data_IF_721789944844
#
_entry.id   IF_721789944844
#
_cell.length_a   1.000
_cell.length_b   1.000
_cell.length_c   1.000
_cell.angle_alpha   90.00
_cell.angle_beta   90.00
_cell.angle_gamma   90.00
#
_symmetry.space_group_name_H-M   'P 1'
#
loop_
_entity.id
_entity.type
_entity.pdbx_description
1 polymer ?
#
# COMPACT_ATOMS: atom_id res chain seq x y z
N UNK A 1 80.79 18.51 11.78
CA UNK A 1 79.44 17.79 12.42
C UNK A 1 78.02 18.62 12.04
N UNK A 2 77.32 18.14 11.69
CA UNK A 2 75.90 18.74 11.28
C UNK A 2 75.15 17.96 11.66
N UNK A 3 74.44 18.38 12.99
CA UNK A 3 73.47 17.80 13.49
C UNK A 3 71.75 17.88 12.82
N UNK A 4 71.25 16.91 12.47
CA UNK A 4 69.93 16.71 11.60
C UNK A 4 69.17 16.67 12.78
N UNK A 5 67.81 17.56 12.92
CA UNK A 5 66.93 17.78 13.65
C UNK A 5 66.24 16.84 12.92
N UNK A 6 65.55 15.47 13.13
CA UNK A 6 64.35 15.10 12.88
C UNK A 6 63.09 15.91 13.54
N UNK A 7 62.25 16.39 12.72
CA UNK A 7 60.74 17.02 13.14
C UNK A 7 60.07 15.46 13.09
N UNK A 8 59.06 15.39 14.05
CA UNK A 8 57.94 14.50 14.27
C UNK A 8 56.43 15.14 13.54
N UNK A 9 56.02 14.25 12.58
CA UNK A 9 55.09 14.72 11.45
C UNK A 9 53.88 14.29 12.44
N UNK A 10 52.90 14.89 13.08
CA UNK A 10 51.60 14.62 13.54
C UNK A 10 50.74 14.77 12.91
N UNK A 11 50.36 13.35 12.58
CA UNK A 11 49.42 13.14 11.59
C UNK A 11 47.65 13.16 12.05
N UNK A 12 46.99 14.61 11.89
CA UNK A 12 46.06 14.75 12.20
C UNK A 12 45.04 13.22 11.25
N UNK A 13 44.78 12.62 12.48
CA UNK A 13 42.95 11.83 11.96
C UNK A 13 41.82 12.37 11.38
N UNK A 14 41.59 12.96 10.69
CA UNK A 14 40.48 13.95 10.30
C UNK A 14 39.05 12.42 10.21
N UNK A 15 38.11 12.08 11.55
CA UNK A 15 37.30 11.20 11.25
C UNK A 15 36.09 12.46 10.52
N UNK A 16 36.01 12.38 9.36
CA UNK A 16 34.92 12.83 8.55
C UNK A 16 33.47 11.80 9.03
N UNK A 17 32.65 12.64 9.39
CA UNK A 17 30.85 12.43 9.92
C UNK A 17 30.75 11.28 8.20
N UNK A 18 30.51 10.12 8.32
CA UNK A 18 29.77 9.39 7.69
C UNK A 18 28.17 10.55 7.51
N UNK A 19 28.16 10.91 6.33
CA UNK A 19 27.23 11.73 6.16
C UNK A 19 26.15 10.54 5.61
N UNK A 20 25.19 10.09 6.86
CA UNK A 20 23.55 9.18 6.93
C UNK A 20 23.06 10.05 5.85
N UNK A 21 22.88 8.81 4.69
CA UNK A 21 22.10 9.05 3.73
C UNK A 21 20.50 9.84 3.98
N UNK A 22 19.54 10.30 3.63
CA UNK A 22 18.31 10.37 4.18
C UNK A 22 17.86 9.06 4.05
N UNK A 23 17.10 8.90 5.18
CA UNK A 23 16.38 7.56 5.13
C UNK A 23 15.32 7.50 3.87
N UNK A 24 15.47 6.86 2.82
CA UNK A 24 14.30 7.19 1.70
C UNK A 24 13.09 6.26 2.07
N UNK A 25 11.92 7.51 1.48
CA UNK A 25 10.55 7.29 2.35
C UNK A 25 10.26 5.75 1.52
N UNK A 26 10.12 4.78 2.62
CA UNK A 26 9.55 3.53 1.81
C UNK A 26 8.36 3.42 2.40
N UNK A 27 7.54 2.37 1.81
CA UNK A 27 6.05 1.85 2.02
C UNK A 27 6.07 0.79 1.60
N UNK A 28 6.09 -0.21 2.90
CA UNK A 28 5.37 -1.72 2.94
C UNK A 28 4.11 -1.77 2.72
N UNK A 29 3.97 -2.73 1.76
CA UNK A 29 2.29 -3.23 0.89
C UNK A 29 2.52 -4.96 1.74
N UNK A 30 1.67 -5.03 2.49
CA UNK A 30 1.36 -6.18 2.64
C UNK A 30 -0.33 -6.59 2.28
N UNK A 31 -1.07 -8.04 2.32
CA UNK A 31 -2.09 -8.48 1.99
C UNK A 31 -2.71 -8.19 1.32
N UNK A 32 -1.85 -7.87 0.07
CA UNK A 32 -2.44 -7.66 -0.89
C UNK A 32 -3.64 -8.82 -1.93
N UNK A 33 -4.42 -8.43 -1.88
CA UNK A 33 -5.37 -9.75 -2.61
C UNK A 33 -6.87 -8.84 -3.67
N UNK A 34 -7.24 -9.31 -4.37
CA UNK A 34 -8.71 -9.08 -5.32
C UNK A 34 -9.57 -9.84 -5.01
N UNK A 35 -10.91 -9.33 -5.27
CA UNK A 35 -12.20 -10.45 -5.35
C UNK A 35 -12.21 -11.10 -6.40
N UNK A 36 -12.54 -11.96 -7.21
CA UNK A 36 -12.95 -12.84 -8.13
C UNK A 36 -13.79 -11.56 -8.87
N UNK A 37 -13.92 -11.48 -10.44
CA UNK A 37 -14.98 -11.20 -10.91
C UNK A 37 -14.81 -12.01 -12.39
N UNK A 38 -16.32 -11.69 -13.25
CA UNK A 38 -16.56 -12.93 -14.42
C UNK A 38 -16.19 -11.54 -14.92
N UNK A 39 -15.79 -12.00 -16.45
CA UNK A 39 -15.66 -11.76 -17.48
C UNK A 39 -16.95 -10.45 -17.91
N UNK A 40 -16.65 -9.22 -18.35
CA UNK A 40 -17.41 -7.99 -18.35
C UNK A 40 -17.94 -7.87 -17.35
N UNK A 41 -17.81 -7.31 -16.15
CA UNK A 41 -18.13 -7.23 -15.20
C UNK A 41 -17.66 -5.27 -15.10
N UNK A 42 -18.60 -4.45 -14.74
CA UNK A 42 -18.03 -3.15 -14.97
C UNK A 42 -16.74 -2.67 -13.53
N UNK A 43 -16.83 -3.33 -12.61
CA UNK A 43 -15.44 -2.92 -11.65
C UNK A 43 -15.45 -4.32 -11.10
N UNK A 44 -14.15 -4.28 -10.44
CA UNK A 44 -13.56 -5.16 -9.46
C UNK A 44 -13.19 -4.41 -8.06
N UNK A 45 -12.90 -5.38 -7.45
CA UNK A 45 -12.35 -4.78 -6.08
C UNK A 45 -11.26 -5.19 -5.58
N UNK A 46 -9.99 -4.11 -4.85
CA UNK A 46 -8.78 -4.64 -4.46
C UNK A 46 -8.30 -4.38 -3.38
N UNK A 47 -7.86 -4.84 -2.14
CA UNK A 47 -7.57 -4.40 -0.79
C UNK A 47 -6.08 -4.86 -0.91
N UNK A 48 -5.60 -3.90 0.83
CA UNK A 48 -4.16 -4.36 0.91
C UNK A 48 -3.62 -3.75 2.43
N UNK A 49 -2.92 -3.87 3.03
CA UNK A 49 -2.62 -2.81 4.34
C UNK A 49 -1.11 -2.19 3.67
N UNK A 50 -0.85 -0.85 3.98
CA UNK A 50 0.21 0.08 3.72
C UNK A 50 1.01 0.48 5.07
N UNK A 51 2.10 0.29 5.16
CA UNK A 51 2.95 0.88 6.22
C UNK A 51 4.23 1.56 6.23
N UNK A 52 3.96 2.69 6.15
CA UNK A 52 5.58 4.04 5.68
C UNK A 52 6.23 4.04 6.90
N UNK A 53 7.14 4.26 6.73
CA UNK A 53 8.59 4.62 6.98
C UNK A 53 8.80 5.58 7.38
N UNK A 54 8.06 6.82 7.11
CA UNK A 54 7.90 8.26 7.40
C UNK A 54 6.32 8.70 6.61
N UNK A 55 5.85 9.67 7.58
CA UNK A 55 4.28 10.12 6.80
C UNK A 55 4.59 11.05 5.41
N UNK A 56 3.45 10.10 4.42
CA UNK A 56 3.33 9.97 3.16
C UNK A 56 1.96 9.59 2.83
N UNK A 57 1.96 9.65 1.27
CA UNK A 57 0.20 9.84 0.82
C UNK A 57 0.17 8.71 -0.28
N UNK A 58 -0.31 8.07 -0.40
CA UNK A 58 -1.06 7.17 -1.61
C UNK A 58 -2.08 7.85 -2.46
N UNK A 59 -1.66 8.53 -3.63
CA UNK A 59 -1.65 9.27 -4.20
C UNK A 59 -2.72 8.74 -5.68
N UNK A 60 -2.50 7.42 -6.23
CA UNK A 60 -2.84 6.87 -7.51
C UNK A 60 -2.13 5.69 -7.52
N UNK A 61 -3.42 4.70 -7.84
CA UNK A 61 -2.90 3.39 -8.60
C UNK A 61 -3.38 3.01 -9.53
N UNK A 62 -2.71 2.21 -10.30
CA UNK A 62 -2.69 1.57 -11.91
C UNK A 62 -2.49 0.07 -11.73
N UNK A 63 -3.29 -0.32 -12.86
CA UNK A 63 -3.11 -1.81 -12.95
C UNK A 63 -3.50 -1.96 -14.70
N UNK A 64 -2.42 -2.52 -15.50
CA UNK A 64 -2.87 -3.12 -16.98
C UNK A 64 -4.31 -3.98 -17.59
N UNK A 65 -4.83 -4.28 -16.14
CA UNK A 65 -5.76 -5.59 -15.97
C UNK A 65 -7.16 -4.44 -16.09
N UNK A 66 -7.13 -3.40 -15.46
CA UNK A 66 -8.36 -2.34 -15.58
C UNK A 66 -7.50 -1.26 -16.73
N UNK A 67 -9.03 -0.35 -16.95
CA UNK A 67 -9.20 0.93 -17.67
C UNK A 67 -8.77 1.62 -16.75
N UNK A 68 -8.53 1.60 -15.60
CA UNK A 68 -8.15 2.80 -14.64
C UNK A 68 -8.59 1.95 -13.29
N UNK A 69 -7.83 2.72 -12.12
CA UNK A 69 -8.01 1.99 -10.66
C UNK A 69 -8.21 3.57 -9.78
N UNK A 70 -9.14 3.47 -8.96
CA UNK A 70 -9.86 4.09 -8.32
C UNK A 70 -9.86 4.23 -6.78
N UNK A 71 -9.54 5.06 -5.85
CA UNK A 71 -9.54 4.46 -4.04
C UNK A 71 -10.49 5.47 -3.87
N UNK A 72 -11.16 4.69 -3.18
CA UNK A 72 -12.59 4.44 -2.49
C UNK A 72 -12.77 4.53 -1.07
N UNK A 73 -13.75 4.56 -0.66
CA UNK A 73 -14.25 4.36 1.45
C UNK A 73 -15.44 3.74 1.29
N UNK A 74 -16.17 3.25 2.02
CA UNK A 74 -17.47 3.55 2.36
C UNK A 74 -17.79 4.02 3.47
N UNK A 75 -18.46 4.99 3.69
CA UNK A 75 -19.49 5.71 4.65
C UNK A 75 -20.31 5.38 4.74
N UNK A 76 -20.97 5.77 6.24
CA UNK A 76 -22.77 5.39 7.03
C UNK A 76 -22.99 6.98 7.16
N UNK A 77 -22.60 7.89 6.47
CA UNK A 77 -23.74 9.27 6.95
C UNK A 77 -25.19 9.18 7.31
N UNK A 78 -25.67 9.25 8.42
CA UNK A 78 -27.40 8.65 8.79
C UNK A 78 -27.71 7.41 8.50
N UNK A 79 -26.26 6.18 8.93
CA UNK A 79 -27.00 4.96 8.79
C UNK A 79 -26.98 4.52 7.28
N UNK A 80 -26.87 5.13 5.95
CA UNK A 80 -26.91 4.70 4.70
C UNK A 80 -25.73 4.41 4.40
N UNK A 81 -25.02 3.17 3.87
CA UNK A 81 -23.91 3.27 3.16
C UNK A 81 -23.41 3.73 1.98
N UNK A 82 -22.93 4.82 2.06
CA UNK A 82 -22.00 5.19 0.39
C UNK A 82 -20.50 4.71 -0.02
N UNK A 83 -20.55 4.41 -0.79
CA UNK A 83 -19.26 4.41 -1.69
C UNK A 83 -18.49 6.04 -1.85
N UNK A 84 -17.71 6.51 -1.82
CA UNK A 84 -17.35 7.55 -2.71
C UNK A 84 -15.91 8.06 -2.39
N UNK A 85 -15.35 8.28 -4.02
CA UNK A 85 -14.05 8.16 -4.39
C UNK A 85 -13.29 9.16 -3.46
N UNK A 86 -11.91 8.80 -2.80
CA UNK A 86 -10.82 9.47 -2.33
C UNK A 86 -9.87 10.21 -3.42
N UNK A 87 -10.32 11.30 -3.87
CA UNK A 87 -9.83 11.89 -5.03
C UNK A 87 -8.49 12.30 -4.71
N UNK A 88 -8.11 12.60 -2.91
CA UNK A 88 -6.76 13.33 -2.38
C UNK A 88 -5.81 12.05 -2.21
N UNK A 89 -6.82 10.82 -2.55
CA UNK A 89 -5.64 9.48 -2.19
C UNK A 89 -5.61 9.35 -0.90
N UNK A 90 -5.14 8.35 0.14
CA UNK A 90 -4.97 7.46 1.25
C UNK A 90 -3.59 8.47 2.53
N UNK A 91 -3.60 9.03 3.12
CA UNK A 91 -2.50 9.42 3.94
C UNK A 91 -1.98 8.36 4.93
N UNK A 92 -0.97 8.12 4.55
CA UNK A 92 -0.13 7.11 5.90
C UNK A 92 0.28 8.05 7.01
N UNK A 93 0.39 7.68 8.13
CA UNK A 93 0.67 7.81 9.14
C UNK A 93 2.04 7.57 9.64
N UNK A 94 3.20 7.64 9.95
CA UNK A 94 4.65 7.10 9.77
C UNK A 94 4.26 5.64 10.78
N UNK A 95 4.31 4.72 10.51
CA UNK A 95 4.85 2.95 11.17
C UNK A 95 3.11 3.00 11.56
N UNK A 96 2.56 3.52 11.30
CA UNK A 96 0.80 3.45 11.20
C UNK A 96 0.58 2.31 10.14
N UNK A 97 -0.36 1.21 10.33
CA UNK A 97 -0.99 0.04 9.27
C UNK A 97 -2.37 1.07 8.65
N UNK A 98 -2.16 1.68 7.42
CA UNK A 98 -3.61 1.95 6.65
C UNK A 98 -3.99 0.99 6.06
N UNK A 99 -5.51 0.30 6.47
CA UNK A 99 -5.85 -0.71 5.99
C UNK A 99 -6.62 -0.64 4.50
N UNK A 100 -6.91 -1.15 3.49
CA UNK A 100 -7.46 -1.02 2.37
C UNK A 100 -8.42 -2.14 2.67
N UNK A 101 -9.91 -2.17 3.33
CA UNK A 101 -10.53 -3.60 3.37
C UNK A 101 -11.75 -3.80 2.69
N UNK A 102 -12.48 -4.97 2.79
CA UNK A 102 -14.03 -4.87 2.34
C UNK A 102 -15.21 -3.87 3.80
N UNK A 103 -15.98 -3.58 2.95
CA UNK A 103 -16.54 -2.61 4.26
C UNK A 103 -15.95 -1.19 4.42
N UNK A 104 -14.85 -0.86 4.28
CA UNK A 104 -13.82 0.33 4.15
C UNK A 104 -12.95 1.16 3.41
N UNK A 105 -12.06 1.56 3.22
CA UNK A 105 -11.35 2.28 1.97
C UNK A 105 -10.90 0.53 1.12
N UNK A 106 -10.39 1.04 0.00
CA UNK A 106 -10.23 -0.26 -1.30
C UNK A 106 -10.26 0.51 -2.40
N UNK A 107 -9.20 -0.21 -3.75
CA UNK A 107 -9.26 -0.06 -4.44
C UNK A 107 -10.32 -0.82 -5.58
N UNK A 108 -10.92 0.36 -6.55
CA UNK A 108 -11.97 -0.06 -7.38
C UNK A 108 -11.32 -0.26 -8.74
N UNK A 109 -11.07 -1.34 -9.47
CA UNK A 109 -10.71 -1.48 -10.99
C UNK A 109 -11.85 -1.24 -12.00
N UNK A 110 -12.22 -0.12 -12.34
CA UNK A 110 -12.95 0.06 -13.16
C UNK A 110 -12.63 -0.41 -15.00
N UNK A 111 -13.53 -1.15 -15.26
CA UNK A 111 -13.49 -1.53 -16.36
C UNK A 111 -12.30 -2.62 -16.38
N UNK A 112 -12.28 -4.12 -15.62
CA UNK A 112 -11.15 -4.95 -15.72
C UNK A 112 -10.96 -5.47 -17.05
N UNK A 113 -10.45 -5.45 -17.74
CA UNK A 113 -9.69 -5.85 -19.07
C UNK A 113 -10.32 -7.62 -19.68
N UNK A 114 -10.92 -8.49 -18.76
CA UNK A 114 -10.63 -9.87 -18.58
C UNK A 114 -11.60 -10.42 -17.06
N UNK A 115 -11.40 -11.77 -16.95
CA UNK A 115 -11.88 -12.57 -15.59
C UNK A 115 -10.90 -12.39 -14.31
N UNK A 116 -11.40 -11.77 -13.84
CA UNK A 116 -10.18 -12.34 -12.35
C UNK A 116 -10.99 -13.26 -11.77
N UNK A 117 -10.12 -14.38 -12.14
CA UNK A 117 -10.51 -15.55 -11.96
C UNK A 117 -9.54 -15.91 -10.56
N UNK A 118 -10.11 -16.65 -9.72
CA UNK A 118 -9.62 -17.67 -8.79
C UNK A 118 -7.78 -18.04 -8.87
N UNK A 119 -7.12 -17.56 -7.75
CA UNK A 119 -6.04 -17.93 -8.05
C UNK A 119 -5.19 -17.17 -9.19
N UNK A 120 -5.42 -16.40 -10.06
CA UNK A 120 -5.04 -15.23 -10.57
C UNK A 120 -4.17 -14.43 -10.03
N UNK A 121 -3.70 -13.09 -10.78
CA UNK A 121 -2.97 -12.23 -10.11
C UNK A 121 -3.47 -11.18 -11.12
N UNK A 122 -3.46 -10.03 -9.81
CA UNK A 122 -3.31 -8.22 -10.38
C UNK A 122 -2.06 -7.69 -10.59
N UNK A 123 -1.95 -7.19 -11.76
CA UNK A 123 -0.38 -6.68 -11.52
C UNK A 123 -1.09 -4.94 -10.88
N UNK A 124 -0.68 -4.71 -9.67
CA UNK A 124 -0.95 -3.40 -9.17
C UNK A 124 0.40 -2.00 -9.41
N UNK A 125 0.27 -1.10 -9.56
CA UNK A 125 1.62 0.18 -9.30
C UNK A 125 0.90 1.05 -8.36
N UNK A 126 1.16 1.08 -6.89
CA UNK A 126 0.73 2.41 -6.08
C UNK A 126 2.17 3.36 -6.38
N UNK A 127 1.42 4.60 -6.46
CA UNK A 127 2.08 5.78 -6.42
C UNK A 127 2.09 6.72 -5.01
N UNK A 128 3.46 7.01 -4.74
CA UNK A 128 3.03 7.82 -3.32
C UNK A 128 3.69 9.21 -3.85
N UNK A 129 3.30 10.58 -2.79
CA UNK A 129 3.78 11.70 -2.11
C UNK A 129 5.48 11.55 -2.91
N UNK A 130 6.00 10.62 -1.70
CA UNK A 130 7.31 10.71 -1.54
C UNK A 130 8.23 9.95 -1.69
N UNK A 131 7.41 8.61 -1.63
CA UNK A 131 8.55 7.61 -1.70
C UNK A 131 8.26 6.65 -2.94
N UNK A 132 9.19 5.64 -3.65
CA UNK A 132 9.54 5.58 -4.79
C UNK A 132 7.81 4.67 -5.31
N UNK A 133 7.14 4.49 -5.92
CA UNK A 133 6.46 3.97 -6.61
C UNK A 133 6.34 2.19 -6.65
N UNK A 134 5.51 1.17 -5.77
CA UNK A 134 5.81 0.10 -5.55
C UNK A 134 4.29 -0.68 -6.55
N UNK A 135 5.28 -1.83 -7.38
CA UNK A 135 4.96 -2.92 -8.08
C UNK A 135 4.60 -3.84 -7.76
N UNK A 136 3.09 -4.30 -7.65
CA UNK A 136 3.54 -5.91 -7.00
C UNK A 136 2.01 -6.66 -7.65
N UNK A 137 2.06 -8.15 -7.20
CA UNK A 137 0.85 -8.77 -7.87
C UNK A 137 -0.50 -9.01 -7.01
N UNK A 138 -1.32 -8.81 -6.66
CA UNK A 138 -2.37 -8.87 -5.97
C UNK A 138 -2.77 -10.72 -6.43
N UNK A 139 -3.06 -11.19 -5.06
CA UNK A 139 -3.33 -12.50 -5.57
C UNK A 139 -4.95 -12.30 -5.63
N UNK A 140 -5.57 -13.15 -6.82
CA UNK A 140 -7.14 -13.16 -6.27
C UNK A 140 -7.55 -14.06 -6.01
N UNK A 141 -8.46 -14.15 -4.84
CA UNK A 141 -9.18 -15.15 -4.09
C UNK A 141 -10.30 -14.47 -3.24
N UNK A 142 -11.21 -15.72 -3.07
CA UNK A 142 -12.32 -15.61 -2.12
C UNK A 142 -12.21 -14.65 -0.98
N UNK A 143 -13.50 -13.48 -0.96
CA UNK A 143 -13.39 -12.57 0.56
C UNK A 143 -13.45 -13.98 1.67
N UNK A 144 -12.82 -13.48 3.13
CA UNK A 144 -12.47 -14.29 4.12
C UNK A 144 -14.03 -14.64 4.19
N UNK A 145 -15.05 -15.66 4.90
CA UNK A 145 -16.26 -16.07 5.30
C UNK A 145 -16.46 -14.94 6.31
N UNK A 146 -17.65 -14.36 6.34
CA UNK A 146 -18.59 -13.32 6.74
C UNK A 146 -17.86 -13.84 8.42
N UNK A 147 -17.54 -13.34 9.50
CA UNK A 147 -17.47 -14.11 10.67
C UNK A 147 -19.14 -14.10 11.61
N UNK A 148 -19.24 -15.45 11.46
CA UNK A 148 -20.68 -15.19 11.70
C UNK A 148 -21.05 -15.34 13.32
N UNK A 149 -21.42 -14.29 13.66
CA UNK A 149 -22.10 -13.42 15.02
C UNK A 149 -23.42 -15.19 15.34
N UNK A 150 -22.47 -15.53 16.50
CA UNK A 150 -23.25 -17.17 16.97
C UNK A 150 -24.25 -16.70 16.70
N UNK A 151 -24.60 -18.21 15.62
CA UNK A 151 -25.86 -18.78 15.87
C UNK A 151 -26.32 -19.12 17.21
N UNK A 152 -27.27 -18.50 17.58
CA UNK A 152 -28.41 -18.10 18.78
C UNK A 152 -29.17 -19.39 18.67
N UNK A 153 -28.73 -20.97 19.09
CA UNK A 153 -29.48 -21.62 19.18
C UNK A 153 -30.56 -21.35 19.97
N UNK A 154 -31.79 -21.21 19.67
CA UNK A 154 -32.99 -21.15 20.43
C UNK A 154 -34.00 -22.65 20.05
N UNK A 155 -32.93 -23.08 21.15
CA UNK A 155 -33.83 -24.75 20.87
C UNK A 155 -35.44 -24.78 21.93
N UNK A 156 -36.30 -25.28 21.34
CA UNK A 156 -38.02 -25.44 21.43
C UNK A 156 -37.91 -26.67 22.09
#
# INVERSE_FOLDING_TARGET
MRKLALLPILALAACSPKAEAPAQATVAVTDAWCRPAVAGALSGACYLTLTAASDDRLTTVESPAAGHVEIHTMDMPGGVMRMRQLADGVELTKGEAAELKPGGRHLMLIGPKGELALGGKVPLTLRFEKAPAVTLDAEVKAPPAPAHAGASEHQH
#
